data_IF_240646930884
#
_entry.id   IF_240646930884
#
_cell.length_a   1.000
_cell.length_b   1.000
_cell.length_c   1.000
_cell.angle_alpha   90.00
_cell.angle_beta   90.00
_cell.angle_gamma   90.00
#
_symmetry.space_group_name_H-M   'P 1'
#
loop_
_entity.id
_entity.type
_entity.pdbx_description
1 polymer ?
#
# COMPACT_ATOMS: atom_id res chain seq x y z
N UNK A 1 0.31 -15.60 6.72
CA UNK A 1 -0.37 -15.31 7.93
C UNK A 1 -0.17 -15.76 8.77
N UNK A 2 0.38 -15.05 10.44
CA UNK A 2 0.23 -15.87 11.33
C UNK A 2 0.56 -14.67 12.55
N UNK A 3 -0.56 -15.39 13.97
CA UNK A 3 -0.67 -14.63 15.07
C UNK A 3 0.87 -14.75 15.54
N UNK A 4 1.51 -13.41 16.15
CA UNK A 4 2.44 -13.42 16.67
C UNK A 4 2.71 -12.79 17.82
N UNK A 5 3.11 -13.19 18.99
CA UNK A 5 2.86 -12.36 20.27
C UNK A 5 3.72 -11.20 20.72
N UNK A 6 3.13 -10.23 20.81
CA UNK A 6 3.37 -8.70 20.55
C UNK A 6 4.46 -8.50 21.60
N UNK A 7 4.95 -9.16 22.51
CA UNK A 7 5.39 -9.12 23.80
C UNK A 7 6.91 -9.52 23.48
N UNK A 8 7.60 -10.70 22.59
CA UNK A 8 8.50 -11.23 22.07
C UNK A 8 8.97 -10.25 20.23
N UNK A 9 8.14 -9.01 20.47
CA UNK A 9 8.63 -8.47 19.24
C UNK A 9 9.20 -6.88 20.21
N UNK A 10 10.11 -6.11 18.96
CA UNK A 10 10.15 -4.76 19.67
C UNK A 10 8.86 -3.30 19.85
N UNK A 11 7.81 -4.31 19.46
CA UNK A 11 6.51 -3.12 19.80
C UNK A 11 5.83 -3.86 20.88
N UNK A 12 6.26 -4.33 21.99
CA UNK A 12 4.95 -4.92 23.16
C UNK A 12 4.45 -3.52 23.88
N UNK A 13 5.13 -2.51 23.96
CA UNK A 13 5.09 -1.21 24.44
C UNK A 13 3.84 -0.29 23.30
N UNK A 14 4.34 0.04 22.34
CA UNK A 14 3.56 0.49 21.29
C UNK A 14 1.97 -0.09 21.36
N UNK A 15 1.88 -1.63 21.00
CA UNK A 15 1.16 -2.44 20.86
C UNK A 15 -0.07 -2.44 22.17
N UNK A 16 0.63 -2.42 23.42
CA UNK A 16 -0.13 -2.17 24.78
C UNK A 16 -0.48 -1.02 24.82
N UNK A 17 -0.08 0.10 24.50
CA UNK A 17 -0.73 1.85 24.39
C UNK A 17 -1.58 1.84 23.26
N UNK A 18 -1.26 1.68 21.86
CA UNK A 18 -2.34 1.80 20.84
C UNK A 18 -3.30 1.08 21.06
N UNK A 19 -3.42 -0.23 21.24
CA UNK A 19 -4.31 -1.35 21.08
C UNK A 19 -6.10 -0.65 21.62
N UNK A 20 -6.00 -0.53 22.60
CA UNK A 20 -7.51 0.33 23.10
C UNK A 20 -7.74 2.01 23.06
N UNK A 21 -6.48 2.54 22.28
CA UNK A 21 -6.39 3.50 21.63
C UNK A 21 -7.73 3.68 20.80
N UNK A 22 -8.80 4.74 20.59
CA UNK A 22 -10.31 5.05 19.88
C UNK A 22 -9.65 5.16 17.92
N UNK A 23 -8.56 5.53 18.17
CA UNK A 23 -7.92 5.79 16.72
C UNK A 23 -6.74 5.88 16.66
N UNK A 24 -5.64 5.32 16.59
CA UNK A 24 -4.26 4.91 16.62
C UNK A 24 -3.70 5.39 15.34
N UNK A 25 -4.35 6.36 14.86
CA UNK A 25 -3.40 6.81 13.38
C UNK A 25 -3.11 8.13 13.18
N UNK A 26 -2.07 8.04 12.68
CA UNK A 26 -1.41 9.45 12.17
C UNK A 26 -0.83 9.67 10.92
N UNK A 27 -1.19 10.75 10.07
CA UNK A 27 -0.83 10.72 8.84
C UNK A 27 0.04 11.97 8.78
N UNK A 28 1.06 11.83 7.86
CA UNK A 28 2.33 12.50 7.38
C UNK A 28 2.45 12.20 6.08
N UNK A 29 2.20 13.52 5.49
CA UNK A 29 2.57 13.49 3.59
C UNK A 29 3.54 14.28 3.17
N UNK A 30 4.04 13.82 1.92
CA UNK A 30 5.53 14.21 1.76
C UNK A 30 5.22 15.18 0.16
N UNK A 31 5.89 15.92 -0.08
CA UNK A 31 6.30 16.51 -1.68
C UNK A 31 7.67 15.50 -1.84
N UNK A 32 7.38 14.35 -2.54
CA UNK A 32 8.67 13.39 -3.28
C UNK A 32 9.59 13.84 -4.72
N UNK A 33 10.01 14.26 -5.26
CA UNK A 33 10.39 14.74 -6.52
C UNK A 33 10.30 13.67 -7.40
N UNK A 34 8.92 13.51 -8.34
CA UNK A 34 8.82 12.40 -9.04
C UNK A 34 9.50 12.61 -10.63
N UNK A 35 10.20 13.35 -10.80
CA UNK A 35 10.85 13.88 -12.30
C UNK A 35 11.37 13.30 -12.74
N UNK A 36 12.56 12.06 -12.05
CA UNK A 36 13.11 11.33 -12.61
C UNK A 36 12.36 9.99 -12.92
N UNK A 37 11.20 9.39 -11.99
CA UNK A 37 10.08 8.86 -12.44
C UNK A 37 9.06 8.82 -13.70
N UNK A 38 8.68 10.07 -13.86
CA UNK A 38 8.09 10.98 -14.85
C UNK A 38 8.80 10.40 -16.42
N UNK A 39 10.05 10.71 -16.34
CA UNK A 39 11.07 10.57 -17.20
C UNK A 39 11.12 8.90 -17.50
N UNK A 40 11.17 8.57 -16.81
CA UNK A 40 11.21 6.93 -16.81
C UNK A 40 10.12 6.17 -17.57
N UNK A 41 8.95 6.85 -17.31
CA UNK A 41 7.31 6.64 -17.66
C UNK A 41 7.67 7.21 -19.50
N UNK A 42 7.86 7.88 -19.48
CA UNK A 42 8.14 8.66 -21.07
C UNK A 42 9.27 7.56 -21.78
N UNK A 43 10.16 7.61 -21.17
CA UNK A 43 10.99 6.77 -21.87
C UNK A 43 10.42 4.83 -22.21
N UNK A 44 10.01 4.32 -21.44
CA UNK A 44 10.10 3.05 -21.08
C UNK A 44 8.59 3.16 -21.81
N UNK A 45 7.53 3.74 -22.01
CA UNK A 45 6.08 3.35 -22.20
C UNK A 45 5.77 2.67 -20.62
N UNK A 46 6.09 2.33 -19.86
CA UNK A 46 5.48 2.09 -18.45
C UNK A 46 4.62 3.40 -17.85
N UNK A 47 3.50 2.72 -17.14
CA UNK A 47 2.70 3.84 -16.49
C UNK A 47 3.60 4.21 -15.21
N UNK A 48 3.21 5.79 -15.67
CA UNK A 48 3.55 6.16 -14.06
C UNK A 48 3.06 6.07 -12.94
N UNK A 49 1.40 5.84 -12.98
CA UNK A 49 0.89 5.50 -11.71
C UNK A 49 1.74 3.82 -10.72
N UNK A 50 1.98 2.76 -11.69
CA UNK A 50 2.99 1.37 -11.82
C UNK A 50 3.88 1.84 -11.23
N UNK A 51 4.68 2.79 -11.85
CA UNK A 51 5.96 3.52 -11.05
C UNK A 51 6.38 3.63 -9.75
N UNK A 52 5.14 4.52 -9.33
CA UNK A 52 4.54 4.76 -8.42
C UNK A 52 4.60 3.87 -7.06
N UNK A 53 3.49 2.96 -7.76
CA UNK A 53 3.30 1.56 -6.90
C UNK A 53 4.26 1.12 -7.02
N UNK A 54 5.22 0.22 -7.37
CA UNK A 54 6.10 -0.02 -7.10
C UNK A 54 7.36 0.61 -6.49
N UNK A 55 7.74 1.96 -6.51
CA UNK A 55 8.59 2.66 -5.62
C UNK A 55 8.09 2.20 -4.00
N UNK A 56 7.04 2.39 -3.75
CA UNK A 56 6.07 2.40 -2.29
C UNK A 56 6.29 0.64 -1.86
N UNK A 57 5.86 0.55 -2.70
CA UNK A 57 6.17 -1.48 -2.54
C UNK A 57 7.87 -1.94 -2.37
N UNK A 58 8.64 -1.09 -3.20
CA UNK A 58 10.33 -1.27 -2.32
C UNK A 58 10.85 -0.53 -1.42
N UNK A 59 9.99 0.29 -0.79
CA UNK A 59 10.03 1.21 0.14
C UNK A 59 9.86 0.35 1.10
N UNK A 60 8.60 0.07 1.12
CA UNK A 60 8.18 -1.09 2.30
C UNK A 60 8.36 -2.53 2.42
N UNK A 61 8.96 -2.44 1.75
CA UNK A 61 9.55 -4.12 1.30
C UNK A 61 10.93 -4.55 2.57
N UNK A 62 11.55 -3.32 3.08
CA UNK A 62 12.66 -3.37 3.64
C UNK A 62 12.52 -3.12 4.39
N UNK A 63 11.31 -2.65 5.13
CA UNK A 63 10.76 -2.48 6.38
C UNK A 63 9.93 -3.54 7.54
N UNK A 64 10.41 -4.20 8.12
CA UNK A 64 9.71 -5.55 8.98
C UNK A 64 7.95 -4.50 9.37
N UNK A 65 8.51 -3.51 10.08
CA UNK A 65 6.98 -3.54 10.40
C UNK A 65 5.78 -3.33 9.40
N UNK A 66 6.09 -2.62 8.53
CA UNK A 66 5.04 -2.85 7.39
C UNK A 66 4.57 -4.41 7.12
N UNK A 67 5.12 -5.91 7.59
CA UNK A 67 4.33 -6.96 7.41
C UNK A 67 3.71 -7.14 9.18
N UNK A 68 3.28 -6.38 9.81
CA UNK A 68 2.69 -6.37 10.96
C UNK A 68 1.19 -5.58 10.84
N UNK A 69 0.04 -5.85 11.41
CA UNK A 69 -1.19 -5.16 11.13
C UNK A 69 -1.74 -5.74 12.73
N UNK A 70 -2.17 -5.21 13.40
CA UNK A 70 -3.44 -5.29 14.47
C UNK A 70 -4.90 -5.77 13.86
N UNK A 71 -5.04 -6.83 14.38
CA UNK A 71 -6.23 -7.35 13.68
C UNK A 71 -7.18 -7.72 15.10
N UNK A 72 -8.28 -6.50 14.90
CA UNK A 72 -8.77 -7.01 16.67
C UNK A 72 -7.66 -6.27 17.62
N UNK A 73 -7.79 -8.00 18.65
CA UNK A 73 -6.84 -7.56 19.87
C UNK A 73 -5.62 -8.68 19.60
N UNK A 74 -5.30 -9.08 18.12
CA UNK A 74 -4.37 -9.83 17.72
C UNK A 74 -3.27 -9.07 17.10
N UNK A 75 -1.91 -9.40 17.42
CA UNK A 75 -0.92 -8.75 16.24
C UNK A 75 -0.54 -9.92 15.11
N UNK A 76 -0.97 -9.45 14.12
CA UNK A 76 -1.02 -10.61 12.61
C UNK A 76 0.67 -10.24 11.85
N UNK A 77 1.33 -11.18 11.66
CA UNK A 77 2.62 -10.80 11.16
C UNK A 77 2.33 -11.48 9.43
N UNK A 78 2.60 -10.95 8.31
CA UNK A 78 2.15 -11.37 6.91
C UNK A 78 3.65 -11.61 6.18
N UNK A 79 3.41 -12.15 5.63
CA UNK A 79 4.19 -12.97 4.83
C UNK A 79 5.12 -12.33 3.47
N UNK A 80 4.28 -12.04 2.96
CA UNK A 80 4.10 -10.96 1.21
C UNK A 80 3.40 -9.44 1.47
N UNK A 81 3.65 -8.84 0.74
CA UNK A 81 3.19 -7.05 0.87
C UNK A 81 2.76 -7.44 -0.93
N UNK A 82 1.22 -6.31 -0.75
CA UNK A 82 0.57 -5.99 -1.86
C UNK A 82 0.86 -4.59 -1.62
N UNK A 83 0.26 -3.80 -2.82
CA UNK A 83 0.48 -2.68 -2.89
C UNK A 83 -1.32 -2.09 -3.73
N UNK A 84 -1.94 -1.57 -2.66
CA UNK A 84 -3.73 -1.22 -3.62
C UNK A 84 -3.51 -0.04 -4.27
N UNK A 85 -3.72 -0.01 -5.16
CA UNK A 85 -4.10 1.14 -6.46
C UNK A 85 -5.84 1.31 -6.68
N UNK A 86 -6.22 2.63 -7.18
CA UNK A 86 -7.40 2.80 -7.67
C UNK A 86 -7.61 3.03 -8.92
N UNK A 87 -8.82 2.12 -9.47
CA UNK A 87 -9.14 1.68 -10.96
C UNK A 87 -10.16 2.42 -11.15
N UNK A 88 -10.11 3.41 -12.20
CA UNK A 88 -11.81 3.57 -13.14
C UNK A 88 -12.02 2.49 -13.58
N UNK A 89 -13.58 2.06 -13.24
CA UNK A 89 -14.04 1.45 -14.17
C UNK A 89 -14.85 1.55 -15.33
N UNK A 90 -15.44 0.66 -15.95
CA UNK A 90 -16.64 0.62 -16.84
C UNK A 90 -17.73 1.77 -16.94
N UNK A 91 -17.75 1.37 -15.98
CA UNK A 91 -19.34 2.09 -15.02
C UNK A 91 -19.47 3.83 -14.76
N UNK A 92 -17.74 4.24 -14.73
CA UNK A 92 -17.82 5.82 -14.51
C UNK A 92 -17.03 6.03 -12.98
N UNK A 93 -17.35 4.19 -12.40
CA UNK A 93 -16.86 4.82 -11.12
C UNK A 93 -15.26 4.06 -10.67
N UNK A 94 -15.10 3.98 -9.33
CA UNK A 94 -13.82 3.49 -9.28
C UNK A 94 -13.66 1.91 -8.28
N UNK A 95 -12.67 1.24 -8.06
CA UNK A 95 -12.81 -0.06 -7.56
C UNK A 95 -11.50 -0.06 -7.07
N UNK A 96 -11.45 -0.94 -5.99
CA UNK A 96 -9.72 -1.16 -5.38
C UNK A 96 -9.12 -2.25 -6.08
N UNK A 97 -7.71 -2.54 -6.06
CA UNK A 97 -6.81 -3.19 -6.92
C UNK A 97 -5.72 -3.70 -6.22
N UNK A 98 -5.54 -4.90 -5.42
CA UNK A 98 -4.69 -5.08 -4.88
C UNK A 98 -3.33 -5.67 -5.69
N UNK A 99 -2.19 -5.50 -5.74
CA UNK A 99 -1.50 -5.87 -6.70
C UNK A 99 -0.01 -6.46 -5.79
N UNK A 100 -0.02 -7.81 -5.92
CA UNK A 100 1.25 -8.72 -5.62
C UNK A 100 2.43 -7.10 -5.58
N UNK A 101 3.02 -7.61 -4.79
CA UNK A 101 4.61 -6.80 -4.53
C UNK A 101 5.64 -7.82 -4.87
N UNK A 102 6.32 -7.68 -6.03
CA UNK A 102 7.58 -8.12 -6.47
C UNK A 102 8.78 -6.95 -6.87
N UNK A 103 9.69 -7.95 -6.46
CA UNK A 103 11.19 -6.80 -6.35
C UNK A 103 11.56 -6.72 -7.72
N UNK A 104 10.67 -7.66 -8.71
CA UNK A 104 11.18 -7.74 -10.19
C UNK A 104 9.90 -6.85 -10.95
N UNK A 105 10.50 -5.91 -11.52
CA UNK A 105 9.76 -4.45 -11.90
C UNK A 105 8.67 -5.12 -13.39
N UNK A 106 9.14 -6.33 -13.90
CA UNK A 106 8.33 -6.48 -15.32
C UNK A 106 7.37 -7.50 -14.89
N UNK A 107 7.73 -8.27 -13.44
CA UNK A 107 6.62 -8.96 -13.21
C UNK A 107 5.79 -7.85 -12.29
N UNK A 108 5.96 -6.98 -11.86
CA UNK A 108 5.00 -6.31 -10.90
C UNK A 108 4.79 -5.81 -11.76
N UNK A 109 5.08 -4.82 -13.19
CA UNK A 109 3.96 -4.52 -14.28
C UNK A 109 3.40 -5.18 -14.85
N UNK A 110 3.58 -6.60 -14.85
CA UNK A 110 2.51 -7.36 -15.65
C UNK A 110 0.93 -7.98 -14.77
N UNK A 111 1.54 -8.06 -13.57
CA UNK A 111 0.73 -8.08 -13.06
C UNK A 111 -0.31 -6.96 -12.62
N UNK A 112 0.24 -5.89 -12.06
CA UNK A 112 -0.27 -4.55 -12.69
C UNK A 112 -1.42 -3.99 -13.59
N UNK A 113 -1.02 -4.57 -14.68
CA UNK A 113 -1.85 -4.57 -16.19
C UNK A 113 -2.66 -5.53 -16.36
N UNK A 114 -2.48 -6.17 -15.51
CA UNK A 114 -3.08 -7.80 -15.86
C UNK A 114 -4.71 -7.44 -14.86
N UNK A 115 -4.39 -6.81 -13.15
CA UNK A 115 -5.43 -7.13 -12.55
C UNK A 115 -6.24 -5.80 -12.27
N UNK A 116 -5.34 -4.48 -12.75
CA UNK A 116 -6.11 -3.00 -13.09
C UNK A 116 -7.32 -3.57 -14.23
N UNK A 117 -6.32 -3.93 -15.07
CA UNK A 117 -7.58 -4.48 -16.37
C UNK A 117 -8.76 -5.05 -16.17
N UNK A 118 -8.41 -6.36 -15.20
CA UNK A 118 -9.81 -6.84 -14.68
C UNK A 118 -10.84 -6.11 -13.93
N UNK A 119 -10.35 -5.46 -13.08
CA UNK A 119 -11.14 -5.09 -11.77
C UNK A 119 -11.84 -4.05 -12.80
N UNK A 120 -11.08 -3.36 -13.38
CA UNK A 120 -11.58 -2.15 -14.91
C UNK A 120 -12.88 -2.93 -15.68
N UNK A 121 -12.56 -3.74 -15.89
CA UNK A 121 -14.05 -4.61 -16.53
C UNK A 121 -14.76 -5.50 -15.52
N UNK A 122 -14.70 -5.70 -14.84
CA UNK A 122 -15.48 -6.32 -13.72
C UNK A 122 -16.26 -5.52 -12.97
N UNK A 123 -16.27 -4.23 -12.37
CA UNK A 123 -16.37 -3.26 -11.46
C UNK A 123 -16.41 -4.54 -10.13
N UNK A 124 -15.09 -4.51 -9.55
CA UNK A 124 -15.19 -5.49 -8.46
C UNK A 124 -13.96 -5.16 -7.99
N UNK A 125 -13.68 -4.62 -6.98
CA UNK A 125 -12.68 -4.75 -5.85
C UNK A 125 -11.87 -6.21 -6.28
N UNK A 126 -10.28 -6.33 -5.90
CA UNK A 126 -9.51 -7.28 -6.24
C UNK A 126 -8.60 -6.89 -4.81
N UNK A 127 -8.98 -7.81 -3.53
CA UNK A 127 -8.56 -7.64 -2.23
C UNK A 127 -7.69 -9.11 -1.74
N UNK A 128 -6.68 -8.90 -1.51
CA UNK A 128 -5.33 -10.00 -0.83
C UNK A 128 -5.51 -9.87 0.48
N UNK A 129 -6.71 -10.83 1.16
CA UNK A 129 -6.46 -10.63 2.56
C UNK A 129 -5.23 -11.78 2.96
N UNK A 130 -4.50 -12.36 2.22
CA UNK A 130 -3.32 -13.21 2.95
C UNK A 130 -2.01 -12.49 2.93
N UNK A 131 -2.36 -11.22 1.96
CA UNK A 131 -1.17 -10.21 2.13
C UNK A 131 -1.04 -8.94 2.63
N UNK A 132 -0.23 -8.06 3.93
CA UNK A 132 0.09 -6.45 4.28
C UNK A 132 -0.25 -6.10 3.01
N UNK A 133 -1.39 -5.27 2.63
CA UNK A 133 -1.54 -4.23 1.94
C UNK A 133 -0.89 -2.56 2.46
N UNK A 134 -0.08 -2.43 1.18
CA UNK A 134 0.24 -1.09 1.29
C UNK A 134 -1.13 -0.43 0.07
N UNK A 135 -1.87 0.47 1.20
CA UNK A 135 -2.89 1.42 0.63
C UNK A 135 -1.87 2.54 -0.35
N UNK A 136 -2.16 2.29 -1.49
CA UNK A 136 -1.85 3.95 -2.36
C UNK A 136 -3.43 4.59 -2.53
N UNK A 137 -3.19 5.47 -1.70
CA UNK A 137 -4.03 6.78 -1.71
C UNK A 137 -3.73 7.94 -2.31
N UNK A 138 -3.21 7.87 -3.20
CA UNK A 138 -2.82 8.98 -4.14
C UNK A 138 -4.11 10.12 -3.66
N UNK A 139 -3.61 11.29 -3.16
CA UNK A 139 -4.09 12.17 -2.75
C UNK A 139 -2.86 13.40 -3.62
N UNK A 140 -3.94 13.36 -5.31
CA UNK A 140 -3.48 14.52 -5.86
C UNK A 140 -3.66 16.17 -5.09
N UNK A 141 -2.92 15.99 -4.16
CA UNK A 141 -2.08 17.69 -3.69
C UNK A 141 -1.10 18.02 -2.59
N UNK A 142 0.41 18.19 -3.12
CA UNK A 142 1.18 19.11 -2.13
C UNK A 142 1.91 18.51 -0.90
N UNK A 143 2.82 19.12 -0.32
CA UNK A 143 4.22 19.24 0.99
C UNK A 143 3.66 18.57 1.47
N UNK A 144 4.93 18.00 3.02
CA UNK A 144 4.79 17.65 4.51
C UNK A 144 4.68 19.68 4.77
N UNK A 145 3.22 19.58 4.67
CA UNK A 145 2.83 20.85 5.75
C UNK A 145 2.46 20.42 6.91
N UNK A 146 2.18 19.55 7.28
CA UNK A 146 1.56 19.09 8.72
C UNK A 146 1.71 17.90 9.43
N UNK A 147 1.23 17.75 10.21
CA UNK A 147 1.04 16.56 10.77
C UNK A 147 -0.76 16.55 11.03
N UNK A 148 -1.74 15.67 10.55
CA UNK A 148 -3.54 16.15 11.18
C UNK A 148 -3.70 14.42 12.02
N UNK A 149 -3.93 14.89 13.16
CA UNK A 149 -4.77 13.72 13.98
C UNK A 149 -6.45 13.87 13.60
N UNK A 150 -7.14 13.00 13.65
CA UNK A 150 -8.47 13.08 13.85
C UNK A 150 -8.84 12.46 15.09
N UNK A 151 -9.72 13.20 16.05
CA UNK A 151 -9.94 13.03 17.08
C UNK A 151 -11.57 12.59 16.64
#
# INVERSE_FOLDING_TARGET
MKEVNPKETTRAYAFEMWMNAPMPMLTFFKKVNVTRIARISKRTGLKFNMLMCWCVGKAANDIKEFYVLPVGRKLMQYDNLAVCTIVANREGEVSSCDVPFSDNLQQFNTDHLRLTKQVAEACQNHDLTDSMVIGTSALAQYEIDGAAGMY
#
